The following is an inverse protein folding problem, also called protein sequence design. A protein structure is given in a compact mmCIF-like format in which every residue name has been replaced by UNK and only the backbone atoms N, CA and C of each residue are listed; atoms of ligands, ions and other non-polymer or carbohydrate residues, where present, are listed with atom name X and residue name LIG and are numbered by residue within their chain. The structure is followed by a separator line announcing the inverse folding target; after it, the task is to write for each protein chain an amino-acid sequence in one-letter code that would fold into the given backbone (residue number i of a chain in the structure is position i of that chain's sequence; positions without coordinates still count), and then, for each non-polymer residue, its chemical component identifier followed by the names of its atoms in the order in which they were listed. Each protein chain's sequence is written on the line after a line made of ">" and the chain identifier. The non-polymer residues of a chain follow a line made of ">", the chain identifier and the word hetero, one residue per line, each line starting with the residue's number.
data_IF_667785786266
#
_entry.id   IF_667785786266
#
_cell.length_a   1.000
_cell.length_b   1.000
_cell.length_c   1.000
_cell.angle_alpha   90.00
_cell.angle_beta   90.00
_cell.angle_gamma   90.00
#
_symmetry.space_group_name_H-M   'P 1'
#
loop_
_entity.id
_entity.type
_entity.pdbx_description
1 polymer ?
#
# COMPACT_ATOMS: atom_id res chain seq x y z
N UNK A 1 -8.01 -0.16 -0.38
CA UNK A 1 -7.15 -0.55 0.44
C UNK A 1 -7.54 -2.00 1.35
N UNK A 2 -8.79 -2.55 1.54
CA UNK A 2 -8.97 -3.97 1.71
C UNK A 2 -7.99 -5.01 1.30
N UNK A 3 -7.94 -4.93 -0.29
CA UNK A 3 -7.38 -5.78 -0.98
C UNK A 3 -5.82 -5.80 -0.79
N UNK A 4 -5.24 -4.75 0.00
CA UNK A 4 -3.64 -4.43 -0.34
C UNK A 4 -2.94 -4.25 1.03
N UNK A 5 -3.42 -3.90 2.21
CA UNK A 5 -3.16 -3.46 3.62
C UNK A 5 -2.96 -5.32 4.49
N UNK A 6 -3.88 -6.10 4.33
CA UNK A 6 -4.26 -7.39 5.08
C UNK A 6 -3.36 -8.21 5.03
N UNK A 7 -2.83 -8.23 3.70
CA UNK A 7 -2.06 -9.61 2.83
C UNK A 7 -0.88 -9.19 3.26
N UNK A 8 -0.08 -8.07 3.76
CA UNK A 8 1.01 -7.83 3.88
C UNK A 8 1.33 -8.77 5.28
N UNK A 9 0.17 -8.28 6.33
CA UNK A 9 0.13 -8.66 8.00
C UNK A 9 -0.16 -10.44 7.82
N UNK A 10 -0.87 -10.64 6.87
CA UNK A 10 -1.04 -12.06 6.60
C UNK A 10 0.37 -13.24 6.09
N UNK A 11 1.06 -12.38 5.35
CA UNK A 11 2.43 -12.56 4.86
C UNK A 11 3.73 -12.51 6.20
N UNK A 12 3.31 -11.51 6.33
CA UNK A 12 4.62 -11.31 7.99
C UNK A 12 4.03 -12.03 8.53
N UNK A 13 2.97 -12.57 8.89
CA UNK A 13 2.37 -13.82 10.45
C UNK A 13 3.14 -15.14 9.91
N UNK A 14 2.90 -15.57 8.01
CA UNK A 14 3.04 -16.64 7.92
C UNK A 14 4.48 -17.10 7.73
N UNK A 15 5.52 -15.60 7.60
CA UNK A 15 6.56 -15.57 7.67
C UNK A 15 7.68 -15.94 9.08
N UNK A 16 6.70 -15.00 10.02
CA UNK A 16 7.42 -15.23 11.60
C UNK A 16 7.15 -16.55 12.12
N UNK A 17 5.63 -17.50 11.59
CA UNK A 17 5.73 -18.62 12.52
C UNK A 17 6.28 -19.57 11.49
N UNK A 18 6.73 -19.35 10.03
CA UNK A 18 8.08 -20.52 9.65
C UNK A 18 6.62 -21.24 8.71
N UNK A 19 5.61 -20.72 8.53
CA UNK A 19 4.23 -21.80 7.89
C UNK A 19 4.65 -21.58 6.37
N UNK A 20 4.61 -22.78 5.76
CA UNK A 20 5.35 -22.91 4.11
C UNK A 20 3.96 -23.34 3.17
N UNK A 21 2.66 -22.03 3.04
CA UNK A 21 1.84 -22.51 2.20
C UNK A 21 2.26 -22.13 1.03
N UNK A 22 2.80 -22.62 -0.09
CA UNK A 22 2.79 -21.68 -0.90
C UNK A 22 1.51 -21.11 -2.35
N UNK A 23 0.71 -21.82 -2.30
CA UNK A 23 -0.18 -21.81 -2.89
C UNK A 23 -1.39 -19.86 -2.31
N UNK A 24 -1.15 -20.29 -0.98
CA UNK A 24 -1.80 -19.01 -0.42
C UNK A 24 -1.04 -17.87 -0.19
N UNK A 25 0.35 -18.08 -0.66
CA UNK A 25 1.45 -16.92 -0.61
C UNK A 25 0.99 -16.41 -1.77
N UNK A 26 1.27 -17.26 -3.01
CA UNK A 26 1.13 -17.02 -4.42
C UNK A 26 -0.47 -15.36 -3.94
N UNK A 27 -1.29 -16.16 -3.81
CA UNK A 27 -2.54 -15.66 -3.70
C UNK A 27 -2.46 -14.57 -3.25
N UNK A 28 -1.99 -14.27 -2.01
CA UNK A 28 -1.41 -13.13 -1.10
C UNK A 28 -1.06 -12.10 -2.12
N UNK A 29 0.16 -12.56 -2.50
CA UNK A 29 0.90 -11.73 -3.43
C UNK A 29 0.40 -10.62 -4.79
N UNK A 30 -0.36 -11.98 -5.38
CA UNK A 30 -1.38 -11.26 -6.18
C UNK A 30 -2.43 -10.42 -5.97
N UNK A 31 -2.75 -10.62 -4.81
CA UNK A 31 -4.05 -9.74 -4.26
C UNK A 31 -3.36 -8.25 -4.17
N UNK A 32 -1.81 -8.21 -3.09
CA UNK A 32 -0.98 -7.16 -3.53
C UNK A 32 -1.01 -6.39 -4.33
N UNK A 33 -0.34 -7.22 -5.38
CA UNK A 33 -0.03 -6.69 -6.46
C UNK A 33 -1.37 -6.03 -7.09
N UNK A 34 -2.96 -6.76 -7.10
CA UNK A 34 -3.43 -5.70 -7.39
C UNK A 34 -4.15 -4.90 -6.65
N UNK A 35 -4.22 -4.97 -5.47
CA UNK A 35 -4.23 -3.75 -4.47
C UNK A 35 -3.25 -2.51 -5.13
N UNK A 36 -1.95 -2.70 -4.70
CA UNK A 36 -1.02 -1.71 -5.14
C UNK A 36 -1.60 -0.56 -6.85
N UNK A 37 -1.76 -1.65 -7.57
CA UNK A 37 -2.40 -1.30 -8.81
C UNK A 37 -3.33 0.14 -8.49
N UNK A 38 -4.51 -0.57 -7.64
CA UNK A 38 -6.14 -0.01 -7.53
C UNK A 38 -5.59 1.34 -6.93
N UNK A 39 -4.87 1.19 -5.81
CA UNK A 39 -4.43 2.72 -4.92
C UNK A 39 -3.40 3.70 -5.67
N UNK A 40 -3.20 3.23 -6.66
CA UNK A 40 -2.23 4.77 -7.88
C UNK A 40 -3.30 4.94 -8.22
N UNK A 41 -4.64 4.55 -8.38
CA UNK A 41 -5.66 5.37 -8.84
C UNK A 41 -6.21 6.46 -8.09
N UNK A 42 -6.49 5.94 -7.11
CA UNK A 42 -6.81 7.19 -5.98
C UNK A 42 -5.49 8.17 -5.44
N UNK A 43 -4.75 7.94 -6.11
CA UNK A 43 -3.36 9.50 -6.23
C UNK A 43 -3.94 10.22 -6.92
N UNK A 44 -3.68 11.64 -6.07
CA UNK A 44 -3.91 12.71 -6.82
C UNK A 44 -2.78 13.43 -7.27
N UNK A 45 -3.04 14.83 -8.66
CA UNK A 45 -1.77 15.02 -8.48
C UNK A 45 -0.76 15.68 -8.20
N UNK A 46 -1.34 16.02 -6.78
CA UNK A 46 -0.42 16.81 -5.80
C UNK A 46 0.66 15.50 -4.97
N UNK A 47 0.30 14.30 -5.62
CA UNK A 47 0.71 13.39 -4.89
C UNK A 47 0.14 12.32 -3.95
N UNK A 48 -0.81 13.61 -2.99
CA UNK A 48 -1.62 12.74 -1.91
C UNK A 48 -2.37 11.97 -2.40
N UNK A 49 -3.54 11.23 -1.49
CA UNK A 49 -4.26 10.17 -1.46
C UNK A 49 -5.67 10.94 -0.79
N UNK A 50 -6.49 10.59 -1.72
CA UNK A 50 -8.08 10.74 -1.05
C UNK A 50 -9.07 9.63 -1.42
N UNK A 51 -10.23 9.77 -1.15
CA UNK A 51 -11.01 8.20 -1.10
C UNK A 51 -11.41 8.07 -2.57
N UNK A 52 -11.31 9.49 -3.40
CA UNK A 52 -12.00 9.56 -4.87
C UNK A 52 -10.85 10.03 -5.59
N UNK A 53 -9.95 10.21 -5.09
CA UNK A 53 -8.61 10.49 -5.99
C UNK A 53 -8.78 12.38 -6.61
N UNK A 54 -8.64 12.35 -7.29
CA UNK A 54 -8.29 13.62 -8.11
C UNK A 54 -9.98 14.27 -8.77
N UNK A 55 -10.79 13.19 -7.94
CA UNK A 55 -12.06 13.98 -8.21
C UNK A 55 -12.55 14.20 -6.15
N UNK A 56 -11.94 14.07 -5.69
CA UNK A 56 -11.91 15.31 -4.39
C UNK A 56 -11.37 16.41 -4.59
N UNK A 57 -11.66 17.43 -3.59
CA UNK A 57 -11.36 18.95 -3.74
C UNK A 57 -9.85 19.04 -3.29
N UNK A 58 -9.54 17.86 -2.14
CA UNK A 58 -7.96 18.00 -1.31
C UNK A 58 -7.84 16.52 -1.07
N UNK A 59 -6.51 16.41 -1.01
CA UNK A 59 -5.77 14.83 0.17
C UNK A 59 -6.60 14.85 1.39
N UNK A 60 -6.51 13.43 1.95
CA UNK A 60 -6.04 13.45 3.42
C UNK A 60 -4.92 13.50 3.67
N UNK A 61 -4.16 13.99 4.60
CA UNK A 61 -3.28 14.01 5.32
C UNK A 61 -3.20 12.64 5.93
N UNK A 62 -4.08 12.13 6.90
CA UNK A 62 -4.08 10.95 7.50
C UNK A 62 -3.80 9.42 6.10
N UNK A 63 -5.09 9.94 5.43
CA UNK A 63 -4.69 9.15 4.36
C UNK A 63 -3.38 8.39 3.61
N UNK A 64 -2.82 9.86 3.12
CA UNK A 64 -1.75 9.73 2.64
C UNK A 64 -0.88 9.14 3.50
N UNK A 65 -0.56 9.34 4.69
CA UNK A 65 0.41 8.58 5.78
C UNK A 65 -0.05 7.05 5.88
N UNK A 66 -0.97 6.81 5.97
CA UNK A 66 -1.28 5.10 5.99
C UNK A 66 -0.61 4.48 4.47
N UNK A 67 -1.47 5.12 3.68
CA UNK A 67 -0.89 4.64 2.39
C UNK A 67 0.64 4.94 1.85
N UNK A 68 1.17 5.47 2.31
CA UNK A 68 2.98 5.52 2.16
C UNK A 68 3.30 4.41 3.10
N UNK A 69 2.98 4.21 4.78
CA UNK A 69 3.34 3.42 5.41
C UNK A 69 3.23 2.03 5.01
N UNK A 70 2.01 2.02 4.54
CA UNK A 70 1.50 0.29 3.68
C UNK A 70 2.28 0.21 2.78
N UNK A 71 2.83 1.39 1.77
CA UNK A 71 3.56 0.71 0.92
C UNK A 71 5.32 0.59 1.08
N UNK A 72 5.71 1.41 1.96
CA UNK A 72 6.87 0.72 2.56
C UNK A 72 7.41 -0.41 2.96
N UNK A 73 5.78 -0.94 4.07
CA UNK A 73 5.83 -2.54 4.58
C UNK A 73 5.73 -3.52 3.20
N UNK A 74 5.50 -3.30 2.60
CA UNK A 74 5.28 -4.19 1.36
C UNK A 74 6.34 -4.41 0.56
N UNK A 75 7.23 -3.38 0.28
CA UNK A 75 8.59 -3.41 -0.07
C UNK A 75 9.00 -4.89 0.28
N UNK A 76 8.75 -4.90 1.29
CA UNK A 76 9.51 -6.57 1.15
C UNK A 76 8.33 -7.69 0.54
N UNK A 77 7.67 -7.31 0.11
CA UNK A 77 6.73 -8.59 -0.73
C UNK A 77 7.13 -8.71 -2.09
N UNK A 78 6.79 -7.57 -2.21
CA UNK A 78 6.34 -6.97 -4.10
C UNK A 78 7.55 -5.49 -4.49
N UNK A 79 7.48 -5.42 -5.56
CA UNK A 79 7.76 -4.21 -6.18
C UNK A 79 6.95 -2.93 -5.89
N UNK A 80 7.41 -2.38 -5.00
CA UNK A 80 6.54 -0.71 -4.95
C UNK A 80 7.58 0.19 -5.91
N UNK A 81 6.57 1.28 -6.55
CA UNK A 81 7.85 2.16 -7.15
C UNK A 81 8.46 2.87 -6.43
N UNK A 82 9.82 2.95 -6.08
CA UNK A 82 10.84 4.27 -5.19
C UNK A 82 10.40 5.35 -4.94
N UNK A 83 10.03 6.38 -6.09
CA UNK A 83 9.64 6.93 -5.95
C UNK A 83 8.20 7.81 -5.36
N UNK A 84 7.23 6.41 -5.07
CA UNK A 84 6.32 6.57 -4.61
C UNK A 84 6.13 6.55 -2.85
N UNK A 85 7.30 4.95 -2.72
CA UNK A 85 7.16 5.11 -1.36
C UNK A 85 8.12 5.51 -0.89
N UNK A 86 8.67 6.49 -1.82
CA UNK A 86 9.53 7.80 -0.47
C UNK A 86 9.52 9.42 -0.50
N UNK A 87 7.85 9.43 -1.00
CA UNK A 87 7.34 10.60 -0.54
C UNK A 87 7.37 11.18 0.66
N UNK A 88 8.12 11.96 0.59
CA UNK A 88 8.18 12.67 2.29
C UNK A 88 6.85 13.74 2.72
N UNK A 89 5.94 12.91 3.76
CA UNK A 89 4.58 13.81 3.74
C UNK A 89 5.47 14.73 4.79
N UNK A 90 5.16 16.14 4.45
CA UNK A 90 5.71 17.19 5.35
C UNK A 90 4.62 17.43 6.24
N UNK A 91 4.91 16.11 7.45
CA UNK A 91 4.28 16.62 8.92
C UNK A 91 4.62 18.04 10.12
N UNK A 92 4.48 18.99 9.11
CA UNK A 92 4.84 20.32 9.40
C UNK A 92 3.63 21.35 9.42
N UNK A 93 2.38 21.23 9.70
CA UNK A 93 1.26 22.14 9.72
C UNK A 93 1.02 22.37 11.25
#
# INVERSE_FOLDING_TARGET
>A
MINFVPNIFILRFLDTTKQNISETRTKLLNFMNAGYRRELLYRRTDGSYSAFGNADDSGSTWLTAFVLKSFQQALQYIQVSKYIASTRVLLYS
#
